data_IF_467929650183
#
_entry.id   IF_467929650183
#
_cell.length_a   1.000
_cell.length_b   1.000
_cell.length_c   1.000
_cell.angle_alpha   90.00
_cell.angle_beta   90.00
_cell.angle_gamma   90.00
#
_symmetry.space_group_name_H-M   'P 1'
#
loop_
_entity.id
_entity.type
_entity.pdbx_description
1 polymer ?
#
# COMPACT_ATOMS: atom_id res chain seq x y z
N UNK A 1 -7.47 -15.73 8.67
CA UNK A 1 -6.24 -15.78 7.76
C UNK A 1 -5.20 -16.68 7.22
N UNK A 2 -5.02 -15.48 5.90
CA UNK A 2 -4.14 -16.91 5.14
C UNK A 2 -2.87 -16.60 5.68
N UNK A 3 -2.16 -18.10 5.03
CA UNK A 3 -0.66 -17.96 5.07
C UNK A 3 0.07 -16.54 5.12
N UNK A 4 -0.36 -15.87 3.88
CA UNK A 4 0.13 -14.76 3.10
C UNK A 4 -0.14 -13.90 4.19
N UNK A 5 -1.53 -13.91 4.83
CA UNK A 5 -1.56 -12.33 5.91
C UNK A 5 -0.92 -12.44 6.73
N UNK A 6 -0.55 -13.62 7.25
CA UNK A 6 0.54 -13.64 8.48
C UNK A 6 1.52 -13.31 8.22
N UNK A 7 2.46 -13.34 7.03
CA UNK A 7 3.58 -13.25 6.53
C UNK A 7 3.83 -12.03 6.41
N UNK A 8 2.57 -11.11 5.76
CA UNK A 8 2.84 -9.62 5.45
C UNK A 8 2.48 -8.95 7.37
N UNK A 9 1.85 -9.24 7.99
CA UNK A 9 1.64 -8.92 9.30
C UNK A 9 3.57 -9.56 10.22
N UNK A 10 3.87 -9.85 9.64
CA UNK A 10 5.64 -10.55 10.27
C UNK A 10 6.59 -9.08 9.88
N UNK A 11 6.11 -9.56 8.79
CA UNK A 11 7.09 -7.92 8.01
C UNK A 11 6.92 -6.90 8.49
N UNK A 12 5.55 -6.45 8.05
CA UNK A 12 5.03 -5.11 8.93
C UNK A 12 5.39 -4.75 9.85
N UNK A 13 5.36 -5.77 11.11
CA UNK A 13 6.04 -5.31 12.44
C UNK A 13 7.28 -4.75 12.48
N UNK A 14 7.94 -5.42 11.94
CA UNK A 14 9.66 -5.50 11.55
C UNK A 14 9.91 -4.20 10.81
N UNK A 15 9.14 -3.81 10.01
CA UNK A 15 9.37 -2.63 9.38
C UNK A 15 9.05 -1.48 9.89
N UNK A 16 8.03 -1.55 10.96
CA UNK A 16 7.27 -0.47 11.74
C UNK A 16 8.58 -0.27 13.17
N UNK A 17 9.05 -1.25 13.27
CA UNK A 17 10.19 -1.59 14.26
C UNK A 17 11.53 -0.79 13.58
N UNK A 18 11.91 -0.94 12.74
CA UNK A 18 12.95 -0.80 11.71
C UNK A 18 12.96 0.93 11.43
N UNK A 19 11.74 1.23 10.84
CA UNK A 19 11.42 2.64 10.64
C UNK A 19 12.18 3.67 11.58
N UNK A 20 11.54 3.67 12.76
CA UNK A 20 11.92 4.16 14.15
C UNK A 20 13.35 4.36 14.37
N UNK A 21 14.16 4.06 13.15
CA UNK A 21 15.50 4.26 13.42
C UNK A 21 16.31 4.96 12.26
N UNK A 22 15.45 5.56 11.37
CA UNK A 22 15.33 6.27 10.50
C UNK A 22 15.45 7.94 11.03
N UNK A 23 16.32 8.79 11.02
CA UNK A 23 16.10 10.10 11.52
C UNK A 23 16.25 11.39 10.64
N UNK A 24 15.92 12.19 10.43
CA UNK A 24 16.06 13.84 9.81
C UNK A 24 15.28 13.57 8.24
N UNK A 25 16.03 13.98 7.30
CA UNK A 25 15.78 13.72 5.78
C UNK A 25 15.65 12.36 5.55
N UNK A 26 15.98 11.62 6.13
CA UNK A 26 15.90 9.79 5.86
C UNK A 26 14.57 9.05 5.85
N UNK A 27 13.86 9.95 7.31
CA UNK A 27 12.83 9.57 7.71
C UNK A 27 11.87 9.96 7.02
N UNK A 28 12.01 11.48 6.59
CA UNK A 28 11.16 12.17 5.87
C UNK A 28 10.84 11.43 4.57
N UNK A 29 12.01 11.13 4.01
CA UNK A 29 11.75 10.14 2.32
C UNK A 29 10.98 8.99 2.65
N UNK A 30 11.57 8.40 3.63
CA UNK A 30 11.03 7.18 3.91
C UNK A 30 9.59 7.35 4.08
N UNK A 31 8.95 8.33 5.38
CA UNK A 31 7.55 8.26 5.13
C UNK A 31 6.82 8.53 3.78
N UNK A 32 7.03 9.22 2.98
CA UNK A 32 6.58 10.12 1.64
C UNK A 32 6.99 8.64 0.81
N UNK A 33 8.01 7.78 0.12
CA UNK A 33 7.99 6.51 -0.58
C UNK A 33 6.98 5.29 0.19
N UNK A 34 7.31 4.99 1.42
CA UNK A 34 5.99 3.97 2.24
C UNK A 34 4.98 4.26 2.14
N UNK A 35 4.27 5.62 2.19
CA UNK A 35 2.68 6.57 1.78
C UNK A 35 2.54 6.11 0.44
N UNK A 36 3.16 6.19 -0.38
CA UNK A 36 3.03 6.30 -2.26
C UNK A 36 2.74 4.36 -2.34
N UNK A 37 3.75 3.68 -1.27
CA UNK A 37 3.61 2.40 -2.06
C UNK A 37 2.41 1.52 -0.83
N UNK A 38 2.14 2.39 -0.17
CA UNK A 38 0.56 1.53 0.91
C UNK A 38 -0.33 1.94 -0.04
N UNK A 39 -0.21 3.06 -0.75
CA UNK A 39 -1.59 3.34 -1.65
C UNK A 39 -1.58 2.68 -3.03
N UNK A 40 -0.24 2.08 -3.72
CA UNK A 40 -0.19 1.33 -4.47
C UNK A 40 -0.45 -0.47 -4.09
N UNK A 41 -0.29 -0.93 -2.97
CA UNK A 41 -0.55 -2.09 -2.62
C UNK A 41 -2.22 -2.14 -2.80
N UNK A 42 -3.10 -1.45 -2.70
CA UNK A 42 -4.65 -1.95 -3.46
C UNK A 42 -4.44 -2.49 -4.80
N UNK A 43 -3.55 -1.80 -5.34
CA UNK A 43 -3.64 -2.62 -6.98
C UNK A 43 -1.99 -4.12 -6.93
N UNK A 44 -1.29 -4.20 -6.28
CA UNK A 44 -0.43 -5.07 -6.18
C UNK A 44 -0.16 -6.02 -5.13
N UNK A 45 0.39 -6.71 -5.38
CA UNK A 45 0.51 -7.75 -4.22
C UNK A 45 0.88 -7.50 -3.23
N UNK A 46 0.36 -7.01 -1.72
CA UNK A 46 0.63 -6.60 -0.52
C UNK A 46 1.93 -7.58 0.21
N UNK A 47 2.22 -8.77 -0.21
CA UNK A 47 2.74 -9.10 0.56
C UNK A 47 4.33 -8.90 -0.32
N UNK A 48 4.45 -8.70 -1.76
CA UNK A 48 5.66 -8.02 -2.77
C UNK A 48 6.01 -6.63 -2.36
N UNK A 49 4.36 -5.86 -2.31
CA UNK A 49 4.94 -4.09 -1.81
C UNK A 49 5.06 -4.29 -0.09
N UNK A 50 4.97 -5.06 0.75
CA UNK A 50 5.61 -5.36 2.04
C UNK A 50 7.05 -5.26 2.02
N UNK A 51 7.35 -6.40 1.40
CA UNK A 51 8.83 -6.44 1.43
C UNK A 51 9.97 -5.96 0.77
N UNK A 52 9.16 -5.66 -0.42
CA UNK A 52 10.26 -4.52 -0.94
C UNK A 52 10.12 -2.94 -0.12
N UNK A 53 9.31 -2.74 0.41
CA UNK A 53 9.37 -1.51 1.39
C UNK A 53 10.20 -1.91 2.28
N UNK A 54 10.26 -2.65 3.03
CA UNK A 54 10.97 -3.60 4.25
C UNK A 54 12.34 -3.40 3.64
N UNK A 55 12.43 -4.10 2.72
CA UNK A 55 14.76 -3.81 2.09
C UNK A 55 14.47 -2.28 2.05
N UNK A 56 13.54 -1.46 1.14
CA UNK A 56 14.04 -0.34 1.11
C UNK A 56 14.32 0.26 2.70
N UNK A 57 13.82 -0.01 3.33
CA UNK A 57 14.29 0.80 5.05
C UNK A 57 15.30 0.27 5.67
N UNK A 58 15.52 -1.10 4.85
CA UNK A 58 16.55 -1.42 5.52
C UNK A 58 18.14 -0.98 4.73
N UNK A 59 18.60 -0.93 3.58
CA UNK A 59 19.04 0.25 2.19
C UNK A 59 19.41 1.75 3.14
N UNK A 60 18.02 2.52 3.64
CA UNK A 60 18.05 3.44 4.07
C UNK A 60 19.09 3.56 5.32
N UNK A 61 18.84 2.42 6.01
CA UNK A 61 19.30 2.31 7.79
C UNK A 61 20.92 2.16 7.79
N UNK A 62 21.23 1.56 6.77
CA UNK A 62 22.98 1.27 6.22
C UNK A 62 23.19 2.49 5.64
N UNK A 63 22.10 3.03 4.89
CA UNK A 63 22.84 4.31 4.17
C UNK A 63 22.92 5.77 5.11
N UNK A 64 22.42 5.82 5.94
CA UNK A 64 22.26 6.71 6.93
C UNK A 64 23.61 6.26 8.33
N UNK A 65 23.34 5.08 8.63
CA UNK A 65 24.78 4.15 9.16
C UNK A 65 26.43 4.92 8.83
N UNK A 66 26.02 4.99 7.19
CA UNK A 66 27.38 5.29 6.42
C UNK A 66 27.41 7.06 6.52
N UNK A 67 26.60 7.82 7.11
CA UNK A 67 26.43 9.01 6.54
C UNK A 67 25.96 10.33 5.60
N UNK A 68 24.72 9.12 4.91
CA UNK A 68 24.65 9.07 3.70
C UNK A 68 22.57 9.79 3.63
N UNK A 69 22.25 10.42 2.84
CA UNK A 69 21.12 10.81 2.83
C UNK A 69 20.51 9.63 2.08
N UNK A 70 19.15 9.26 1.78
CA UNK A 70 18.30 8.75 0.54
C UNK A 70 18.82 9.08 -0.35
N UNK A 71 18.47 10.99 -0.38
CA UNK A 71 18.73 10.84 -2.24
C UNK A 71 20.39 10.67 -2.66
N UNK A 72 21.42 10.65 -1.84
CA UNK A 72 22.98 10.63 -2.29
C UNK A 72 23.01 8.61 -2.27
N UNK A 73 22.13 7.83 -1.07
CA UNK A 73 22.10 6.27 -1.75
C UNK A 73 21.33 6.04 -2.70
N UNK A 74 20.01 6.58 -3.01
CA UNK A 74 19.23 6.20 -4.13
C UNK A 74 19.53 6.66 -5.32
N UNK A 75 19.85 8.01 -5.12
CA UNK A 75 20.12 9.05 -6.51
C UNK A 75 18.98 9.98 -6.97
N UNK A 76 17.74 9.47 -5.99
CA UNK A 76 16.21 9.56 -6.36
C UNK A 76 15.66 10.11 -5.50
N UNK A 77 14.95 10.95 -5.54
CA UNK A 77 13.61 11.44 -4.71
C UNK A 77 12.72 9.89 -4.12
N UNK A 78 11.57 9.91 -3.11
CA UNK A 78 11.19 9.34 -2.57
C UNK A 78 9.80 8.90 -3.93
N UNK A 79 9.59 9.70 -4.16
CA UNK A 79 8.42 9.39 -5.51
C UNK A 79 8.81 9.16 -6.81
N UNK A 80 10.32 9.56 -7.19
CA UNK A 80 10.80 8.37 -8.24
C UNK A 80 11.29 7.17 -8.34
N UNK A 81 11.74 6.77 -6.78
CA UNK A 81 11.95 5.53 -6.71
C UNK A 81 11.12 4.80 -6.12
N UNK A 82 9.72 4.99 -5.82
CA UNK A 82 9.22 4.12 -5.81
C UNK A 82 7.95 3.92 -6.92
N UNK A 83 7.74 4.91 -7.95
CA UNK A 83 7.37 4.46 -9.65
C UNK A 83 8.42 3.85 -9.84
N UNK A 84 9.96 3.55 -9.81
CA UNK A 84 10.14 2.66 -10.72
C UNK A 84 10.19 1.31 -10.02
N UNK A 85 9.85 0.94 -8.81
CA UNK A 85 9.59 0.04 -7.98
C UNK A 85 7.91 -0.77 -8.52
N UNK A 86 7.15 0.18 -8.09
CA UNK A 86 5.82 0.16 -8.69
C UNK A 86 5.79 -0.80 -10.13
N UNK A 87 6.51 -0.26 -10.85
CA UNK A 87 6.62 -0.96 -12.98
C UNK A 87 7.21 -2.45 -12.47
N UNK A 88 7.38 -3.05 -11.56
CA UNK A 88 8.30 -4.14 -11.27
C UNK A 88 7.07 -5.44 -10.42
N UNK A 89 6.51 -4.80 -9.29
CA UNK A 89 5.44 -5.06 -8.33
C UNK A 89 4.93 -6.40 -9.11
N UNK A 90 4.57 -7.55 -8.50
CA UNK A 90 3.25 -8.09 -9.47
C UNK A 90 2.15 -7.45 -8.99
N UNK A 91 1.35 -7.50 -10.55
CA UNK A 91 -0.31 -6.87 -9.86
C UNK A 91 -0.87 -7.99 -9.12
N UNK A 92 -1.95 -7.61 -8.39
CA UNK A 92 -3.44 -8.10 -7.51
C UNK A 92 -3.92 -8.48 -8.38
N UNK A 93 -4.88 -10.05 -8.06
CA UNK A 93 -5.75 -10.42 -9.26
C UNK A 93 -6.80 -9.40 -9.62
N UNK A 94 -7.04 -9.29 -10.84
CA UNK A 94 -8.26 -9.16 -11.08
C UNK A 94 -9.45 -8.38 -10.54
N UNK A 95 -9.45 -9.96 -9.99
CA UNK A 95 -10.80 -10.34 -9.13
C UNK A 95 -11.33 -9.34 -7.74
N UNK A 96 -9.85 -9.65 -7.32
CA UNK A 96 -9.69 -9.04 -5.52
C UNK A 96 -9.85 -7.32 -6.36
N UNK A 97 -9.89 -6.77 -7.43
CA UNK A 97 -10.14 -5.19 -7.91
C UNK A 97 -11.32 -5.08 -7.85
N UNK A 98 -11.84 -5.76 -8.44
CA UNK A 98 -13.63 -5.39 -9.29
C UNK A 98 -14.51 -5.98 -8.18
N UNK A 99 -13.95 -6.96 -6.94
CA UNK A 99 -14.55 -7.02 -5.59
C UNK A 99 -13.97 -5.84 -5.12
N UNK A 100 -13.12 -5.50 -4.66
CA UNK A 100 -13.34 -3.60 -4.07
C UNK A 100 -14.08 -2.53 -4.50
N UNK A 101 -13.78 -2.68 -6.23
CA UNK A 101 -14.36 -1.85 -6.92
C UNK A 101 -16.51 -1.92 -6.79
N UNK A 102 -16.58 -2.84 -6.72
CA UNK A 102 -18.30 -3.39 -6.83
C UNK A 102 -19.00 -2.99 -5.27
N UNK A 103 -18.42 -3.19 -4.50
CA UNK A 103 -18.69 -2.64 -2.94
C UNK A 103 -19.47 -1.55 -2.91
N UNK A 104 -18.88 -0.30 -3.40
CA UNK A 104 -19.47 0.79 -3.28
C UNK A 104 -20.63 1.29 -4.20
N UNK A 105 -20.74 0.34 -5.51
CA UNK A 105 -21.56 0.57 -6.65
C UNK A 105 -22.75 -0.38 -5.76
N UNK A 106 -22.54 -1.26 -5.16
CA UNK A 106 -23.73 -2.82 -4.61
C UNK A 106 -24.48 -1.50 -3.87
N UNK A 107 -23.81 -0.91 -2.75
CA UNK A 107 -23.92 0.35 -1.64
C UNK A 107 -25.18 1.15 -2.28
N UNK A 108 -24.84 1.65 -3.58
CA UNK A 108 -25.38 2.74 -4.11
C UNK A 108 -26.58 2.75 -4.67
N UNK A 109 -26.24 1.49 -5.22
CA UNK A 109 -27.78 1.09 -5.93
C UNK A 109 -28.81 0.56 -4.64
N UNK A 110 -28.81 0.38 -3.88
CA UNK A 110 -29.71 -0.43 -2.78
C UNK A 110 -30.51 0.33 -1.73
N UNK A 111 -30.09 2.16 -2.70
CA UNK A 111 -30.90 2.92 -2.12
C UNK A 111 -32.60 2.92 -3.16
N UNK A 112 -31.65 3.06 -4.21
CA UNK A 112 -33.22 3.68 -4.92
C UNK A 112 -33.99 2.19 -5.29
N UNK A 113 -33.45 1.10 -5.13
CA UNK A 113 -34.34 -0.24 -4.98
C UNK A 113 -35.16 -0.23 -3.59
N UNK A 114 -34.89 -0.07 -2.77
CA UNK A 114 -35.62 -0.19 -1.52
C UNK A 114 -36.64 0.91 -1.96
N UNK A 115 -36.55 2.23 -2.27
CA UNK A 115 -37.78 3.12 -2.18
C UNK A 115 -38.87 2.52 -3.51
N UNK A 116 -37.82 2.28 -4.72
CA UNK A 116 -38.94 1.81 -6.08
C UNK A 116 -39.63 0.85 -5.48
N UNK A 117 -39.19 -0.39 -4.69
CA UNK A 117 -40.40 -1.46 -4.30
C UNK A 117 -41.22 -0.75 -3.05
N UNK A 118 -41.01 0.13 -2.21
CA UNK A 118 -42.02 0.34 -1.38
C UNK A 118 -43.26 1.07 -2.00
N UNK A 119 -42.61 1.94 -3.69
CA UNK A 119 -43.75 2.47 -4.13
C UNK A 119 -44.53 1.55 -5.04
N UNK A 120 -44.32 0.96 -5.17
CA UNK A 120 -44.78 -0.39 -6.46
C UNK A 120 -46.29 -1.87 -5.35
N UNK A 121 -45.61 -1.24 -3.98
CA UNK A 121 -46.31 -2.28 -3.14
C UNK A 121 -47.39 -1.32 -2.60
N UNK A 122 -47.43 0.05 -2.81
CA UNK A 122 -48.19 1.00 -2.36
C UNK A 122 -49.45 0.94 -3.43
N UNK A 123 -48.96 0.73 -4.60
CA UNK A 123 -49.87 1.17 -6.16
C UNK A 123 -50.63 0.11 -6.23
N UNK A 124 -50.76 -0.82 -5.42
CA UNK A 124 -51.49 -2.44 -5.36
C UNK A 124 -52.25 -2.57 -4.34
#
# INVERSE_FOLDING_TARGET
MSSKDKQVEGIRNKLNESAKKLKGENATFFDDFREYLITASIFYDELDVTEQTYNVCIDLIEAQENGQTAQEYFGKNSRKLADSMIKNFKHTGYREIIELIMLPIGIYWRFPLLVTLQKWVRLK
#
